data_IF_162780390930
#
_entry.id   IF_162780390930
#
_cell.length_a   1.000
_cell.length_b   1.000
_cell.length_c   1.000
_cell.angle_alpha   90.00
_cell.angle_beta   90.00
_cell.angle_gamma   90.00
#
_symmetry.space_group_name_H-M   'P 1'
#
loop_
_entity.id
_entity.type
_entity.pdbx_description
1 polymer ?
#
# COMPACT_ATOMS: atom_id res chain seq x y z
N UNK A 1 30.91 -24.58 23.63
CA UNK A 1 30.90 -24.45 22.19
C UNK A 1 29.75 -24.75 21.59
N UNK A 2 28.85 -25.39 21.98
CA UNK A 2 27.49 -25.19 21.26
C UNK A 2 26.76 -24.07 21.45
N UNK A 3 26.47 -23.82 23.22
CA UNK A 3 25.66 -22.32 22.91
C UNK A 3 25.80 -21.28 22.60
N UNK A 4 27.08 -20.71 21.98
CA UNK A 4 27.32 -19.74 21.38
C UNK A 4 26.50 -19.27 20.13
N UNK A 5 26.95 -20.49 19.19
CA UNK A 5 26.15 -20.71 17.76
C UNK A 5 24.79 -20.30 18.28
N UNK A 6 23.78 -21.18 18.89
CA UNK A 6 22.21 -20.92 19.14
C UNK A 6 21.98 -19.43 19.59
N UNK A 7 22.71 -18.42 20.12
CA UNK A 7 22.51 -17.64 20.52
C UNK A 7 22.75 -16.48 19.58
N UNK A 8 23.78 -16.42 18.65
CA UNK A 8 24.28 -16.43 17.15
C UNK A 8 23.33 -16.03 15.90
N UNK A 9 22.62 -17.34 16.60
CA UNK A 9 21.49 -17.47 15.47
C UNK A 9 20.22 -16.97 15.07
N UNK A 10 19.86 -16.56 16.64
CA UNK A 10 18.81 -15.71 17.38
C UNK A 10 18.76 -14.36 17.26
N UNK A 11 19.81 -13.59 17.38
CA UNK A 11 20.27 -12.16 17.28
C UNK A 11 20.23 -11.92 15.89
N UNK A 12 20.78 -12.67 15.08
CA UNK A 12 20.69 -12.66 13.16
C UNK A 12 19.66 -13.10 13.08
N UNK A 13 18.43 -13.51 13.05
CA UNK A 13 17.36 -13.88 12.84
C UNK A 13 16.34 -12.26 13.42
N UNK A 14 16.73 -12.06 14.73
CA UNK A 14 15.64 -11.02 15.04
C UNK A 14 16.35 -9.75 14.32
N UNK A 15 17.52 -9.23 13.93
CA UNK A 15 18.50 -8.26 13.26
C UNK A 15 17.67 -8.38 11.80
N UNK A 16 17.57 -9.48 11.59
CA UNK A 16 17.02 -9.79 9.79
C UNK A 16 15.68 -9.21 9.93
N UNK A 17 15.07 -9.89 10.67
CA UNK A 17 13.58 -9.36 10.91
C UNK A 17 13.35 -7.63 10.99
N UNK A 18 14.05 -7.20 11.85
CA UNK A 18 13.65 -6.02 12.35
C UNK A 18 14.32 -5.18 11.23
N UNK A 19 15.25 -4.75 10.52
CA UNK A 19 15.72 -4.00 9.46
C UNK A 19 14.56 -4.34 7.98
N UNK A 20 14.27 -5.41 7.82
CA UNK A 20 12.96 -6.30 6.72
C UNK A 20 11.94 -5.14 7.09
N UNK A 21 11.26 -5.25 8.23
CA UNK A 21 10.60 -4.19 8.63
C UNK A 21 10.58 -2.81 8.55
N UNK A 22 11.66 -2.32 8.93
CA UNK A 22 11.82 -0.65 8.49
C UNK A 22 11.92 -0.15 7.15
N UNK A 23 12.61 -1.12 6.31
CA UNK A 23 12.54 -0.99 4.90
C UNK A 23 11.02 -1.45 4.05
N UNK A 24 10.08 -2.24 5.08
CA UNK A 24 8.92 -2.10 4.19
C UNK A 24 8.29 -1.50 4.55
N UNK A 25 7.80 -0.65 6.05
CA UNK A 25 7.53 0.54 6.79
C UNK A 25 6.77 1.70 5.30
N UNK A 26 7.94 2.27 4.84
CA UNK A 26 8.22 3.35 3.86
C UNK A 26 6.66 3.02 2.62
N UNK A 27 7.37 1.21 2.26
CA UNK A 27 6.19 0.83 1.21
C UNK A 27 5.14 0.71 1.39
N UNK A 28 4.66 0.32 2.65
CA UNK A 28 3.61 -0.10 3.35
C UNK A 28 2.64 1.18 3.37
N UNK A 29 3.35 2.39 3.92
CA UNK A 29 2.80 3.89 3.93
C UNK A 29 1.80 4.30 2.77
N UNK A 30 3.13 4.21 1.48
CA UNK A 30 2.90 4.51 0.14
C UNK A 30 1.32 4.13 -0.31
N UNK A 31 1.44 2.26 0.02
CA UNK A 31 0.47 1.73 -0.55
C UNK A 31 -0.80 1.76 0.11
N UNK A 32 -1.05 1.86 1.14
CA UNK A 32 -2.35 2.07 2.17
C UNK A 32 -2.45 3.65 2.01
N UNK A 33 -1.49 4.53 2.19
CA UNK A 33 -2.23 5.91 2.03
C UNK A 33 -2.77 6.48 0.77
N UNK A 34 -2.14 5.78 -0.23
CA UNK A 34 -2.45 6.19 -2.07
C UNK A 34 -3.72 5.10 -1.75
N UNK A 35 -4.06 4.39 -1.39
CA UNK A 35 -5.29 3.32 -1.34
C UNK A 35 -6.57 4.18 -0.66
N UNK A 36 -6.20 4.46 0.40
CA UNK A 36 -7.18 5.61 1.07
C UNK A 36 -7.13 7.12 0.79
N UNK A 37 -6.23 7.87 0.20
CA UNK A 37 -6.56 9.03 -0.47
C UNK A 37 -7.30 8.37 -1.83
N UNK A 38 -6.98 7.88 -2.56
CA UNK A 38 -7.87 7.45 -3.87
C UNK A 38 -9.88 7.06 -3.49
N UNK A 39 -9.72 6.20 -2.55
CA UNK A 39 -11.02 6.14 -1.85
C UNK A 39 -11.61 7.22 -1.56
N UNK A 40 -11.22 7.97 -0.79
CA UNK A 40 -11.88 9.20 -0.23
C UNK A 40 -11.65 10.45 -1.30
N UNK A 41 -11.09 10.60 -2.01
CA UNK A 41 -11.22 11.42 -3.09
C UNK A 41 -12.51 10.89 -4.37
N UNK A 42 -12.20 9.33 -4.83
CA UNK A 42 -13.43 8.96 -5.19
C UNK A 42 -14.80 9.35 -4.71
N UNK A 43 -14.61 9.42 -3.32
CA UNK A 43 -16.43 9.69 -2.20
C UNK A 43 -16.62 10.67 -2.64
N UNK A 44 -15.40 12.09 -2.81
CA UNK A 44 -15.58 13.92 -2.27
C UNK A 44 -16.03 13.87 -4.06
N UNK A 45 -15.37 13.42 -4.81
CA UNK A 45 -16.05 14.48 -6.21
C UNK A 45 -16.24 13.59 -7.04
N UNK A 46 -16.51 12.18 -6.88
CA UNK A 46 -16.89 11.02 -7.56
C UNK A 46 -16.15 10.63 -9.14
N UNK A 47 -16.75 10.06 -9.65
CA UNK A 47 -15.62 9.80 -11.05
C UNK A 47 -16.26 9.80 -12.40
N UNK A 48 -15.26 10.43 -13.24
CA UNK A 48 -16.10 10.81 -14.47
C UNK A 48 -16.56 9.64 -15.39
N UNK A 49 -15.59 8.68 -15.85
CA UNK A 49 -15.53 7.56 -16.64
C UNK A 49 -16.23 6.15 -16.17
N UNK A 50 -16.45 6.08 -14.70
CA UNK A 50 -17.17 5.56 -14.18
C UNK A 50 -18.50 5.40 -12.75
N UNK A 51 -18.95 4.37 -12.90
CA UNK A 51 -19.55 4.73 -11.13
C UNK A 51 -18.35 4.95 -10.23
N UNK A 52 -18.84 5.11 -8.78
CA UNK A 52 -18.05 5.15 -7.60
C UNK A 52 -17.61 3.80 -7.11
N UNK A 53 -18.75 3.37 -6.68
CA UNK A 53 -18.62 1.82 -6.55
C UNK A 53 -17.47 0.88 -7.16
N UNK A 54 -17.71 1.21 -8.29
CA UNK A 54 -16.69 0.37 -9.53
C UNK A 54 -15.25 0.45 -9.42
N UNK A 55 -15.19 1.94 -8.93
CA UNK A 55 -13.25 2.27 -8.47
C UNK A 55 -12.97 2.22 -7.15
N UNK A 56 -13.53 1.97 -6.71
CA UNK A 56 -13.78 1.45 -4.77
C UNK A 56 -13.53 -0.32 -5.18
N UNK A 57 -14.51 -1.28 -6.01
CA UNK A 57 -14.03 -2.44 -6.41
C UNK A 57 -12.56 -2.10 -6.99
N UNK A 58 -12.39 -1.71 -7.75
CA UNK A 58 -10.34 -1.70 -8.49
C UNK A 58 -9.77 -1.50 -7.64
N UNK A 59 -9.78 -0.62 -6.60
CA UNK A 59 -8.35 0.14 -5.76
C UNK A 59 -8.58 -1.12 -4.49
N UNK A 60 -9.32 -1.83 -4.21
CA UNK A 60 -9.61 -2.66 -3.49
C UNK A 60 -9.01 -4.05 -3.99
N UNK A 61 -9.61 -4.34 -4.95
CA UNK A 61 -8.91 -6.05 -5.42
C UNK A 61 -7.72 -5.53 -6.03
N UNK A 62 -7.18 -4.60 -6.72
CA UNK A 62 -5.56 -4.48 -7.52
C UNK A 62 -4.86 -4.10 -6.30
N UNK A 63 -4.99 -3.09 -5.24
CA UNK A 63 -4.50 -2.50 -4.16
C UNK A 63 -3.77 -1.27 -4.78
N UNK A 64 -2.52 -1.01 -4.86
CA UNK A 64 -1.54 -0.08 -5.48
C UNK A 64 -2.00 0.32 -7.25
N UNK A 65 -2.25 -0.42 -7.45
CA UNK A 65 -1.80 -0.81 -8.84
C UNK A 65 -3.46 -0.21 -9.50
N UNK A 66 -4.52 -0.34 -8.49
CA UNK A 66 -5.97 0.20 -8.58
C UNK A 66 -5.97 1.81 -8.67
N UNK A 67 -5.15 2.38 -7.80
CA UNK A 67 -5.37 3.68 -6.85
C UNK A 67 -4.03 4.42 -8.48
N UNK A 68 -3.31 4.09 -8.85
CA UNK A 68 -2.44 4.54 -9.79
C UNK A 68 -3.55 4.97 -10.94
N UNK A 69 -3.93 3.63 -11.51
CA UNK A 69 -5.04 3.75 -12.45
C UNK A 69 -6.16 4.65 -12.11
N UNK A 70 -6.47 4.63 -11.08
CA UNK A 70 -7.86 5.88 -10.73
C UNK A 70 -7.29 7.17 -10.82
N UNK A 71 -5.65 7.69 -10.30
CA UNK A 71 -5.17 8.90 -10.54
C UNK A 71 -4.95 9.22 -12.14
N UNK A 72 -4.91 8.32 -12.63
CA UNK A 72 -4.52 8.67 -14.12
C UNK A 72 -5.66 8.49 -14.88
N UNK A 73 -6.97 7.86 -14.92
CA UNK A 73 -7.69 7.72 -16.31
C UNK A 73 -9.09 7.88 -15.29
N UNK A 74 -9.28 7.33 -13.52
CA UNK A 74 -10.41 8.22 -12.89
C UNK A 74 -10.88 9.32 -12.14
N UNK A 75 -9.83 9.96 -12.19
CA UNK A 75 -9.61 11.47 -11.61
C UNK A 75 -10.88 12.46 -12.71
N UNK A 76 -11.57 12.84 -11.88
CA UNK A 76 -12.40 14.11 -12.80
C UNK A 76 -11.48 15.30 -12.95
N UNK A 77 -10.64 15.30 -14.13
CA UNK A 77 -10.31 16.95 -14.54
C UNK A 77 -10.86 17.91 -14.06
N UNK A 78 -10.70 18.62 -13.07
CA UNK A 78 -11.13 19.60 -12.69
C UNK A 78 -10.55 20.92 -13.47
N UNK A 79 -11.21 20.90 -15.14
CA UNK A 79 -11.11 22.16 -16.40
C UNK A 79 -12.43 23.04 -15.88
#
# INVERSE_FOLDING_TARGET
MSLYEWEDIKMTAFTITRELILLALPLIIIQYGLSIYCTIDILKKGTKNLNQATWILIVFFINIFGSIIYLNVGKRKDL
#
